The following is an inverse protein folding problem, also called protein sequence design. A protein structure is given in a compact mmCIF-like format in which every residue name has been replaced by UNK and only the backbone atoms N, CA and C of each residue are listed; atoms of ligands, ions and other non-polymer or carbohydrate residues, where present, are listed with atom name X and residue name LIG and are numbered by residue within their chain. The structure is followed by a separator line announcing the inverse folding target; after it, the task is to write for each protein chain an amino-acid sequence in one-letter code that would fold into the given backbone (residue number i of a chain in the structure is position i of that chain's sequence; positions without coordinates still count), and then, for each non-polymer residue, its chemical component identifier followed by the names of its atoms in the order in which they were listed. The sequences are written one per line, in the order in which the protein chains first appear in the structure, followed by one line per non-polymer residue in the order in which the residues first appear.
data_IF_893513797415
#
_entry.id   IF_893513797415
#
_cell.length_a   1.000
_cell.length_b   1.000
_cell.length_c   1.000
_cell.angle_alpha   90.00
_cell.angle_beta   90.00
_cell.angle_gamma   90.00
#
_symmetry.space_group_name_H-M   'P 1'
#
loop_
_entity.id
_entity.type
_entity.pdbx_description
1 polymer ?
#
# COMPACT_ATOMS: atom_id res chain seq x y z
N UNK A 1 15.41 -0.83 -13.82
CA UNK A 1 14.29 -0.86 -13.81
C UNK A 1 13.20 -0.72 -12.45
N UNK A 2 13.71 -1.30 -11.14
CA UNK A 2 13.48 -1.45 -9.84
C UNK A 2 13.77 -0.07 -9.39
N UNK A 3 15.00 0.71 -9.79
CA UNK A 3 15.40 1.95 -9.10
C UNK A 3 14.14 3.14 -9.92
N UNK A 4 13.56 2.79 -10.59
CA UNK A 4 12.86 3.73 -11.34
C UNK A 4 11.23 3.44 -10.66
N UNK A 5 10.78 2.35 -10.69
CA UNK A 5 10.07 1.82 -9.61
C UNK A 5 9.96 2.18 -8.27
N UNK A 6 10.60 2.80 -7.48
CA UNK A 6 11.27 3.11 -6.47
C UNK A 6 11.19 4.68 -6.29
N UNK A 7 11.33 5.55 -7.21
CA UNK A 7 11.41 6.56 -7.78
C UNK A 7 9.84 6.96 -7.76
N UNK A 8 8.92 6.37 -8.54
CA UNK A 8 7.35 6.46 -8.48
C UNK A 8 7.19 6.36 -7.01
N UNK A 9 7.39 5.31 -6.52
CA UNK A 9 7.26 5.34 -4.90
C UNK A 9 7.24 5.89 -4.20
N UNK A 10 8.41 6.64 -3.63
CA UNK A 10 9.13 7.87 -3.28
C UNK A 10 8.65 8.91 -3.40
N UNK A 11 8.30 9.37 -4.57
CA UNK A 11 7.48 10.28 -5.17
C UNK A 11 6.52 10.58 -4.76
N UNK A 12 5.15 9.26 -4.97
CA UNK A 12 3.82 9.42 -4.44
C UNK A 12 4.14 9.59 -2.96
N UNK A 13 4.68 9.19 -1.99
CA UNK A 13 4.86 8.97 -0.84
C UNK A 13 4.86 10.52 -0.58
N UNK A 14 5.70 11.04 -1.08
CA UNK A 14 5.68 12.97 -1.27
C UNK A 14 4.20 13.54 -0.96
N UNK A 15 3.17 12.79 -1.99
CA UNK A 15 2.03 13.30 -1.59
C UNK A 15 1.14 13.26 -1.12
N UNK A 16 1.61 12.45 0.44
CA UNK A 16 0.91 12.22 1.42
C UNK A 16 1.11 13.28 2.21
N UNK A 17 1.79 14.15 2.43
CA UNK A 17 2.25 15.03 3.08
C UNK A 17 0.80 16.29 3.11
N UNK A 18 0.19 16.69 4.15
CA UNK A 18 -0.85 17.38 4.07
C UNK A 18 -0.15 18.47 4.12
N UNK A 19 0.85 19.13 4.17
CA UNK A 19 1.45 20.55 3.97
C UNK A 19 2.11 20.85 2.26
N UNK A 20 2.20 19.43 1.70
CA UNK A 20 2.97 19.33 0.69
C UNK A 20 2.01 19.76 -1.11
N UNK A 21 2.54 20.68 -1.57
CA UNK A 21 1.88 21.20 -2.86
C UNK A 21 1.80 19.67 -4.14
N UNK A 22 0.61 19.40 -4.00
CA UNK A 22 0.04 17.90 -4.56
C UNK A 22 0.14 18.75 -6.59
N UNK A 23 0.89 19.52 -6.49
CA UNK A 23 1.17 19.89 -7.99
C UNK A 23 1.90 18.86 -8.51
N UNK A 24 1.81 18.49 -9.83
CA UNK A 24 2.09 17.82 -10.41
C UNK A 24 1.79 16.32 -10.58
N UNK A 25 0.95 15.49 -9.99
CA UNK A 25 0.35 14.29 -9.21
C UNK A 25 -0.35 13.56 -10.52
N UNK A 26 -0.76 14.19 -11.60
CA UNK A 26 -1.08 14.02 -12.87
C UNK A 26 -0.44 13.39 -13.71
N UNK A 27 0.61 14.46 -14.21
CA UNK A 27 1.79 14.37 -14.74
C UNK A 27 3.15 12.79 -14.38
N UNK A 28 2.97 12.74 -12.97
CA UNK A 28 3.34 10.95 -12.72
C UNK A 28 2.37 10.25 -12.60
N UNK A 29 1.19 10.02 -12.27
CA UNK A 29 -0.11 8.92 -12.90
C UNK A 29 0.48 8.81 -14.51
N UNK A 30 0.43 9.93 -15.45
CA UNK A 30 0.91 9.76 -17.08
C UNK A 30 2.12 9.24 -17.30
N UNK A 31 3.08 9.34 -16.65
CA UNK A 31 4.66 8.79 -16.57
C UNK A 31 4.17 6.58 -16.20
N UNK A 32 3.70 6.67 -14.82
CA UNK A 32 3.07 5.49 -14.36
C UNK A 32 2.71 4.28 -14.92
N UNK A 33 1.38 5.23 -16.02
CA UNK A 33 1.05 4.41 -16.96
C UNK A 33 1.68 4.27 -18.34
N UNK A 34 2.30 4.92 -18.80
CA UNK A 34 3.28 4.95 -19.88
C UNK A 34 4.24 3.95 -19.36
N UNK A 35 4.73 3.84 -18.07
CA UNK A 35 5.53 2.78 -17.41
C UNK A 35 5.26 1.15 -17.64
N UNK A 36 4.02 1.05 -17.50
CA UNK A 36 2.94 -0.18 -17.30
C UNK A 36 2.63 -0.39 -18.83
N UNK A 37 2.72 0.54 -20.03
CA UNK A 37 2.43 0.54 -21.90
C UNK A 37 3.95 -0.37 -21.41
N UNK A 38 5.17 0.23 -21.53
CA UNK A 38 6.18 -0.36 -21.96
C UNK A 38 6.75 -1.62 -21.37
N UNK A 39 6.48 -1.68 -20.43
CA UNK A 39 7.01 -2.71 -19.78
C UNK A 39 6.20 -3.78 -19.15
N UNK A 40 5.15 -4.10 -20.05
CA UNK A 40 4.47 -5.51 -20.55
C UNK A 40 4.95 -6.59 -20.21
N UNK A 41 6.28 -6.75 -20.94
CA UNK A 41 7.32 -7.95 -20.85
C UNK A 41 8.11 -8.49 -19.74
N UNK A 42 8.34 -7.44 -18.97
CA UNK A 42 9.07 -7.36 -18.20
C UNK A 42 8.69 -8.35 -16.83
N UNK A 43 9.88 -9.33 -15.90
CA UNK A 43 9.32 -9.96 -15.08
C UNK A 43 10.30 -9.51 -14.04
N UNK A 44 9.12 -9.04 -13.12
CA UNK A 44 9.77 -8.22 -11.84
C UNK A 44 9.66 -9.05 -10.54
N UNK A 45 10.53 -8.97 -9.54
CA UNK A 45 10.51 -9.50 -8.63
C UNK A 45 9.84 -9.14 -7.39
N UNK A 46 9.38 -9.68 -6.33
CA UNK A 46 8.16 -9.70 -5.46
C UNK A 46 8.03 -7.85 -5.23
N UNK A 47 9.32 -7.85 -4.24
CA UNK A 47 9.40 -6.15 -3.79
C UNK A 47 9.03 -5.04 -4.68
N UNK A 48 9.65 -5.11 -5.85
CA UNK A 48 9.10 -4.11 -7.47
C UNK A 48 7.93 -3.92 -7.52
N UNK A 49 7.24 -5.32 -7.31
CA UNK A 49 5.74 -5.23 -7.91
C UNK A 49 4.72 -4.79 -6.75
N UNK A 50 4.90 -4.83 -5.75
CA UNK A 50 4.84 -4.69 -4.64
C UNK A 50 4.82 -3.06 -4.45
N UNK A 51 5.99 -2.69 -4.89
CA UNK A 51 5.94 -0.97 -5.06
C UNK A 51 5.25 -0.23 -6.04
N UNK A 52 4.94 -1.20 -7.20
CA UNK A 52 4.10 -0.51 -7.80
C UNK A 52 2.37 -0.49 -7.23
N UNK A 53 2.47 -1.78 -6.38
CA UNK A 53 1.05 -1.77 -6.33
C UNK A 53 0.39 -0.69 -5.19
N UNK A 54 1.28 -0.81 -4.07
CA UNK A 54 1.55 0.84 -3.09
C UNK A 54 1.16 2.20 -3.76
N UNK A 55 2.03 2.12 -4.78
CA UNK A 55 1.85 3.64 -5.48
C UNK A 55 0.46 4.06 -5.99
N UNK A 56 0.34 2.62 -6.29
CA UNK A 56 -1.09 2.81 -7.58
C UNK A 56 -1.92 2.80 -6.34
N UNK A 57 -2.29 2.51 -5.18
CA UNK A 57 -2.90 2.37 -4.22
C UNK A 57 -3.16 4.08 -3.46
N UNK A 58 -1.99 4.14 -3.05
CA UNK A 58 -2.18 5.58 -2.73
C UNK A 58 -2.55 6.65 -3.74
N UNK A 59 -2.12 6.57 -5.42
CA UNK A 59 -2.91 7.59 -6.09
C UNK A 59 -4.81 7.30 -5.97
N UNK A 60 -5.05 5.75 -5.57
CA UNK A 60 -6.37 5.93 -5.44
C UNK A 60 -7.22 6.50 -4.34
N UNK A 61 -6.04 6.61 -2.97
CA UNK A 61 -6.26 7.21 -2.01
C UNK A 61 -6.64 8.72 -1.61
N UNK A 62 -5.62 9.23 -2.44
CA UNK A 62 -5.57 11.08 -2.63
C UNK A 62 -5.82 11.53 -3.61
N UNK A 63 -6.25 10.63 -4.56
CA UNK A 63 -7.26 11.80 -5.63
C UNK A 63 -8.49 10.20 -6.11
N UNK A 64 -9.56 10.03 -5.86
CA UNK A 64 -9.86 8.73 -5.96
C UNK A 64 -11.53 9.65 -6.69
N UNK A 65 -11.69 10.43 -6.71
CA UNK A 65 -12.29 11.24 -8.20
C UNK A 65 -12.04 11.31 -9.35
N UNK A 66 -10.62 11.20 -9.36
CA UNK A 66 -10.09 11.77 -10.83
C UNK A 66 -10.02 10.09 -11.82
N UNK A 67 -10.55 10.48 -13.20
CA UNK A 67 -10.63 9.20 -14.05
C UNK A 67 -9.41 8.83 -14.07
N UNK A 68 -7.95 10.09 -14.37
CA UNK A 68 -6.48 9.49 -14.51
C UNK A 68 -5.94 8.34 -13.54
N UNK A 69 -6.74 8.43 -12.36
CA UNK A 69 -6.75 7.01 -11.48
C UNK A 69 -7.34 6.11 -11.30
N UNK A 70 -8.79 5.56 -12.16
CA UNK A 70 -9.25 4.62 -12.41
C UNK A 70 -8.46 4.20 -13.76
N UNK A 71 -8.07 4.92 -14.93
CA UNK A 71 -7.55 4.50 -15.53
C UNK A 71 -6.21 3.88 -15.66
N UNK A 72 -5.29 4.38 -14.45
CA UNK A 72 -4.19 3.82 -13.84
C UNK A 72 -4.22 2.72 -13.31
N UNK A 73 -5.27 2.36 -12.20
CA UNK A 73 -6.19 1.10 -12.19
C UNK A 73 -6.53 -0.19 -12.83
N UNK A 74 -7.00 0.26 -14.19
CA UNK A 74 -7.33 -0.84 -15.53
C UNK A 74 -5.91 -0.79 -16.12
N UNK A 75 -5.24 -0.05 -16.05
CA UNK A 75 -3.88 -0.18 -16.91
C UNK A 75 -3.00 -0.89 -16.47
N UNK A 76 -3.06 -1.12 -14.78
CA UNK A 76 -2.28 -2.15 -13.70
C UNK A 76 -3.02 -3.48 -13.71
N UNK A 77 -4.09 -3.24 -14.00
CA UNK A 77 -4.62 -4.71 -13.97
C UNK A 77 -4.32 -4.87 -15.51
N UNK A 78 -4.78 -4.55 -16.84
CA UNK A 78 -3.90 -5.32 -17.91
C UNK A 78 -2.77 -5.87 -17.87
N UNK A 79 -1.86 -5.42 -17.17
CA UNK A 79 -0.48 -6.33 -16.54
C UNK A 79 -0.45 -7.64 -16.84
N UNK A 80 0.38 -7.98 -17.43
CA UNK A 80 0.62 -9.46 -16.88
C UNK A 80 1.24 -10.09 -15.77
N UNK A 81 0.84 -11.27 -15.49
CA UNK A 81 1.07 -11.45 -14.12
C UNK A 81 2.82 -11.31 -13.67
N UNK A 82 3.82 -11.74 -15.01
CA UNK A 82 4.98 -10.83 -14.09
C UNK A 82 5.83 -9.58 -14.41
N UNK A 83 4.28 -8.80 -14.11
CA UNK A 83 4.40 -7.19 -13.88
C UNK A 83 3.69 -6.85 -12.81
N UNK A 84 2.70 -7.74 -12.59
CA UNK A 84 1.51 -7.40 -11.41
C UNK A 84 1.39 -9.09 -10.90
N UNK A 85 1.60 -9.27 -10.00
CA UNK A 85 0.92 -10.42 -9.53
C UNK A 85 -0.02 -10.78 -8.89
N UNK A 86 -0.79 -12.41 -9.17
CA UNK A 86 -1.84 -12.30 -9.05
C UNK A 86 -2.68 -11.94 -7.50
N UNK A 87 -2.04 -12.31 -6.27
CA UNK A 87 -2.14 -11.55 -5.19
C UNK A 87 -2.60 -10.04 -5.63
N UNK A 88 -1.46 -9.10 -5.98
CA UNK A 88 -1.76 -7.71 -6.46
C UNK A 88 -2.62 -7.34 -7.41
N UNK A 89 -3.00 -8.29 -8.13
CA UNK A 89 -4.14 -8.11 -9.03
C UNK A 89 -5.55 -8.18 -8.66
N UNK A 90 -5.89 -9.46 -7.43
CA UNK A 90 -7.11 -9.23 -6.65
C UNK A 90 -6.89 -8.12 -5.95
N UNK A 91 -5.97 -7.44 -5.26
CA UNK A 91 -6.27 -5.87 -4.67
C UNK A 91 -6.72 -4.62 -5.42
N UNK A 92 -6.57 -4.71 -6.71
CA UNK A 92 -6.39 -3.74 -7.53
C UNK A 92 -8.17 -3.87 -8.10
N UNK A 93 -8.33 -4.85 -8.14
CA UNK A 93 -9.76 -5.38 -8.58
C UNK A 93 -10.72 -4.52 -7.48
N UNK A 94 -10.53 -5.13 -5.99
CA UNK A 94 -11.18 -4.44 -5.40
C UNK A 94 -11.13 -3.04 -5.31
N UNK A 95 -10.33 -2.17 -5.47
CA UNK A 95 -10.14 -0.97 -5.80
C UNK A 95 -10.74 -0.44 -7.04
N UNK A 96 -10.56 -1.11 -8.07
CA UNK A 96 -11.34 -0.30 -9.28
C UNK A 96 -13.00 -0.53 -9.02
N UNK A 97 -12.93 -1.44 -8.28
CA UNK A 97 -14.63 -1.62 -7.98
C UNK A 97 -15.07 -0.65 -6.53
N UNK A 98 -14.35 -0.05 -5.89
CA UNK A 98 -14.53 1.37 -5.28
C UNK A 98 -14.48 2.42 -5.63
N UNK A 99 -13.40 2.89 -6.76
CA UNK A 99 -13.84 3.84 -7.59
C UNK A 99 -14.90 3.78 -8.55
N UNK A 100 -15.27 2.61 -9.16
CA UNK A 100 -16.43 2.80 -10.14
C UNK A 100 -18.02 2.93 -8.69
N UNK A 101 -17.75 2.16 -7.89
CA UNK A 101 -18.97 2.30 -6.32
C UNK A 101 -19.00 3.77 -5.98
N UNK A 102 -18.29 4.32 -5.91
CA UNK A 102 -17.96 5.97 -6.21
C UNK A 102 -18.47 6.73 -7.12
N UNK A 103 -18.50 6.51 -7.97
CA UNK A 103 -18.59 7.24 -8.89
C UNK A 103 -20.66 6.35 -9.60
N UNK A 104 -20.67 5.70 -9.09
CA UNK A 104 -22.50 5.38 -9.62
C UNK A 104 -23.34 5.16 -8.09
N UNK A 105 -24.47 5.99 -8.16
CA UNK A 105 -25.50 5.74 -6.82
C UNK A 105 -25.75 4.17 -7.27
N UNK A 106 -25.92 3.35 -5.84
CA UNK A 106 -26.91 1.98 -5.52
C UNK A 106 -26.48 0.61 -6.28
N UNK A 107 -25.99 0.35 -5.67
CA UNK A 107 -26.43 -1.46 -5.86
C UNK A 107 -25.01 -2.06 -6.19
N UNK A 108 -24.55 -2.86 -4.80
CA UNK A 108 -23.96 -3.76 -5.13
C UNK A 108 -22.88 -4.36 -3.10
N UNK A 109 -23.72 -4.87 -2.65
CA UNK A 109 -23.66 -5.54 -1.28
C UNK A 109 -22.80 -5.07 -0.61
N UNK A 110 -23.35 -5.31 0.98
CA UNK A 110 -22.82 -4.70 2.42
C UNK A 110 -20.69 -4.71 2.43
N UNK A 111 -20.54 -3.88 2.01
CA UNK A 111 -19.07 -3.87 1.84
C UNK A 111 -18.89 -4.07 3.80
N UNK A 112 -17.88 -4.90 3.72
CA UNK A 112 -17.83 -4.81 5.03
C UNK A 112 -16.80 -4.13 5.35
N UNK A 113 -17.81 -3.47 6.51
CA UNK A 113 -16.90 -2.38 7.65
C UNK A 113 -15.74 -2.54 7.66
N UNK A 114 -14.69 -1.69 7.21
CA UNK A 114 -13.25 -1.06 7.16
C UNK A 114 -12.68 -2.10 8.69
N UNK A 115 -12.42 -3.41 8.18
CA UNK A 115 -12.39 -4.27 9.82
C UNK A 115 -10.60 -3.51 10.01
N UNK A 116 -10.85 -2.56 11.36
CA UNK A 116 -9.93 -2.28 12.28
C UNK A 116 -9.08 -4.28 12.70
N UNK A 117 -7.66 -4.25 12.25
CA UNK A 117 -7.50 -5.84 12.65
C UNK A 117 -5.96 -5.05 13.24
N UNK A 118 -5.49 -5.97 14.62
CA UNK A 118 -4.41 -5.60 15.47
C UNK A 118 -3.61 -6.89 14.97
N UNK A 119 -2.50 -6.75 14.74
CA UNK A 119 -1.56 -7.46 14.59
C UNK A 119 -0.24 -7.56 15.47
N UNK A 120 0.16 -8.45 15.65
CA UNK A 120 1.83 -8.86 16.54
C UNK A 120 2.84 -8.54 15.64
N UNK A 121 3.64 -7.68 15.69
CA UNK A 121 4.64 -7.29 15.01
C UNK A 121 5.97 -7.87 15.80
N UNK A 122 6.56 -8.80 14.27
CA UNK A 122 7.44 -9.62 14.99
C UNK A 122 9.07 -9.75 14.62
N UNK A 123 8.84 -8.36 13.51
CA UNK A 123 9.87 -7.77 12.91
C UNK A 123 9.93 -6.96 12.29
N UNK A 124 10.85 -6.18 11.56
CA UNK A 124 10.78 -4.95 11.04
C UNK A 124 12.16 -5.20 10.09
N UNK A 125 12.64 -5.13 8.50
CA UNK A 125 13.26 -4.74 8.06
C UNK A 125 14.53 -3.57 7.86
N UNK A 126 15.56 -3.57 7.13
CA UNK A 126 16.24 -2.58 6.99
C UNK A 126 15.34 -1.33 6.27
N UNK A 127 14.19 -1.37 5.54
CA UNK A 127 13.51 -0.42 4.27
C UNK A 127 12.81 -0.26 4.80
N UNK A 128 12.17 -1.79 6.14
CA UNK A 128 10.51 -0.63 6.78
C UNK A 128 10.08 -1.45 6.46
N UNK A 129 9.64 -2.86 5.65
CA UNK A 129 8.58 -3.87 5.97
C UNK A 129 8.40 -4.50 7.19
N UNK A 130 7.18 -4.33 7.45
CA UNK A 130 6.54 -4.86 9.06
C UNK A 130 6.66 -6.46 8.91
N UNK A 131 7.07 -7.29 9.32
CA UNK A 131 6.57 -8.82 9.72
C UNK A 131 5.32 -9.27 10.93
N UNK A 132 4.15 -8.83 10.39
CA UNK A 132 2.87 -8.78 11.13
C UNK A 132 2.45 -9.50 11.18
N UNK A 133 2.63 -10.38 12.48
CA UNK A 133 1.60 -11.59 12.74
C UNK A 133 0.24 -11.41 12.80
N UNK A 134 -1.08 -11.98 12.52
CA UNK A 134 -2.22 -11.94 13.06
C UNK A 134 -2.28 -13.53 14.10
N UNK A 135 -2.59 -12.69 15.51
CA UNK A 135 -2.96 -13.81 16.51
C UNK A 135 -3.64 -14.55 16.40
N UNK A 136 -4.93 -14.19 15.44
CA UNK A 136 -6.54 -15.02 15.12
C UNK A 136 -6.29 -15.94 14.03
N UNK A 137 -5.86 -16.01 13.14
CA UNK A 137 -5.84 -16.47 11.64
C UNK A 137 -4.42 -17.60 11.94
N UNK A 138 -3.33 -16.67 12.42
CA UNK A 138 -1.76 -17.24 12.51
C UNK A 138 -1.15 -16.55 10.90
N UNK A 139 -1.76 -16.17 10.40
CA UNK A 139 -1.58 -16.02 9.18
C UNK A 139 -0.55 -14.54 8.80
N UNK A 140 0.73 -14.93 8.51
CA UNK A 140 1.87 -13.52 8.22
C UNK A 140 2.04 -12.33 7.04
N UNK A 141 1.90 -11.40 7.27
CA UNK A 141 1.77 -10.03 6.72
C UNK A 141 3.16 -9.86 6.26
N UNK A 142 3.95 -9.33 5.64
CA UNK A 142 4.96 -8.66 4.84
C UNK A 142 5.20 -7.91 3.74
N UNK A 143 4.09 -7.10 3.91
CA UNK A 143 3.51 -5.89 2.54
C UNK A 143 3.63 -4.53 3.32
N UNK A 144 3.47 -4.41 4.38
CA UNK A 144 2.99 -3.03 5.08
C UNK A 144 4.25 -2.64 5.14
N UNK A 145 4.75 -0.94 4.96
CA UNK A 145 5.63 -0.65 5.25
C UNK A 145 5.49 0.68 6.16
N UNK A 146 6.40 0.94 6.94
CA UNK A 146 6.57 2.48 7.93
C UNK A 146 7.35 3.16 7.07
N UNK A 147 6.87 4.38 6.95
CA UNK A 147 7.84 5.17 6.67
C UNK A 147 8.95 5.96 7.44
N UNK A 148 10.18 5.74 6.72
CA UNK A 148 11.69 6.21 7.53
C UNK A 148 11.79 7.33 8.74
N UNK A 149 11.92 7.64 9.22
CA UNK A 149 12.29 8.19 10.38
C UNK A 149 10.47 9.06 11.17
N UNK A 150 9.90 8.56 10.62
CA UNK A 150 8.57 8.68 11.42
C UNK A 150 8.43 8.28 13.15
N UNK A 151 7.70 8.81 14.41
CA UNK A 151 7.39 8.13 15.49
C UNK A 151 7.58 7.12 15.52
N UNK A 152 6.50 6.54 15.15
CA UNK A 152 6.29 4.67 14.84
C UNK A 152 7.31 4.10 14.07
N UNK A 153 7.84 4.17 13.20
CA UNK A 153 9.41 3.61 12.63
C UNK A 153 10.51 3.95 14.34
N UNK A 154 10.87 4.92 14.99
CA UNK A 154 11.65 4.44 16.37
C UNK A 154 10.70 3.54 17.24
N UNK A 155 9.76 3.89 17.29
CA UNK A 155 9.04 2.88 18.29
C UNK A 155 9.12 1.91 18.00
N UNK A 156 8.83 0.99 16.69
CA UNK A 156 8.74 0.17 16.61
C UNK A 156 10.18 -0.97 16.50
N UNK A 157 11.10 -0.67 15.89
CA UNK A 157 12.38 -0.69 15.59
C UNK A 157 13.35 -0.74 17.34
N UNK A 158 12.87 0.15 18.60
CA UNK A 158 13.52 0.09 20.11
C UNK A 158 12.45 -1.32 20.56
N UNK A 159 10.99 -1.30 20.25
CA UNK A 159 10.38 -2.65 20.51
C UNK A 159 10.15 -3.69 20.07
N UNK A 160 10.73 -3.76 19.21
CA UNK A 160 10.11 -5.32 17.72
C UNK A 160 10.86 -6.23 17.98
N UNK A 161 11.76 -5.79 19.34
CA UNK A 161 13.34 -7.23 19.67
C UNK A 161 12.59 -7.82 20.80
N UNK A 162 11.57 -6.86 21.65
CA UNK A 162 11.11 -7.33 22.46
C UNK A 162 9.70 -7.74 22.92
N UNK A 163 9.37 -8.41 21.35
CA UNK A 163 8.19 -8.74 20.79
C UNK A 163 6.76 -8.33 21.87
N UNK A 164 6.77 -7.35 21.87
CA UNK A 164 5.14 -6.40 22.38
C UNK A 164 4.88 -4.95 21.46
N UNK A 165 5.40 -5.69 20.49
CA UNK A 165 4.86 -4.33 19.58
C UNK A 165 3.13 -4.73 19.23
N UNK A 166 2.28 -4.07 19.11
CA UNK A 166 1.07 -4.56 18.28
C UNK A 166 1.26 -3.05 17.40
N UNK A 167 0.58 -3.55 16.30
CA UNK A 167 0.32 -2.66 15.21
C UNK A 167 -1.06 -2.73 14.54
N UNK A 168 -1.57 -1.67 14.73
CA UNK A 168 -3.65 -1.86 14.54
C UNK A 168 -3.15 -1.35 12.92
N UNK A 169 -4.09 -2.16 12.04
CA UNK A 169 -4.26 -1.72 10.58
C UNK A 169 -5.70 -2.03 10.35
N UNK A 170 -5.80 -0.77 9.94
CA UNK A 170 -7.31 -0.59 9.27
C UNK A 170 -7.24 -0.32 7.12
N UNK A 171 -7.80 -1.36 6.31
CA UNK A 171 -7.64 -1.57 5.17
C UNK A 171 -6.16 -1.72 4.67
N UNK A 172 -5.51 -1.95 5.09
CA UNK A 172 -3.88 -2.35 4.57
C UNK A 172 -3.01 -0.53 4.96
N UNK A 173 -3.34 -0.19 6.07
CA UNK A 173 -2.76 1.38 6.52
C UNK A 173 -2.65 0.86 8.20
N UNK A 174 -1.58 1.12 8.45
CA UNK A 174 -1.27 1.33 9.85
C UNK A 174 -1.50 2.57 10.37
N UNK A 175 -2.90 2.56 11.32
CA UNK A 175 -3.27 3.82 12.00
C UNK A 175 -2.92 3.66 13.64
N UNK A 176 -2.15 2.45 13.68
CA UNK A 176 -1.71 2.90 15.12
C UNK A 176 -0.97 1.55 15.68
N UNK A 177 0.17 2.23 16.42
CA UNK A 177 1.43 1.11 17.13
C UNK A 177 1.08 1.56 18.58
N UNK A 178 0.68 0.26 19.75
CA UNK A 178 0.81 -0.05 20.41
C UNK A 178 2.08 -0.74 21.02
N UNK A 179 2.24 -0.41 22.09
CA UNK A 179 3.26 -0.69 22.97
C UNK A 179 2.86 -1.39 23.92
N UNK A 180 2.78 -2.89 24.13
CA UNK A 180 2.63 -3.75 25.69
C UNK A 180 3.60 -3.17 26.83
N UNK A 181 3.56 -2.28 26.89
CA UNK A 181 4.40 -2.10 28.39
C UNK A 181 3.52 -3.63 29.39
N UNK A 182 4.73 -4.26 29.67
CA UNK A 182 4.55 -5.68 30.78
C UNK A 182 4.46 -4.42 31.81
N UNK A 183 3.73 -3.98 32.48
CA UNK A 183 3.41 -3.36 34.20
C UNK A 183 3.73 -4.61 34.95
N UNK A 184 4.78 -5.01 35.71
CA UNK A 184 5.35 -5.42 36.37
C UNK A 184 6.12 -5.09 37.54
#
# INVERSE_FOLDING_TARGET
MDERIDLFWTTAQGFVDPNGKRSKWKSEVAKLRKFFFRNQSARLAELPQQRLLDTVRLYVQLFPAEEDVLLLVKDALAMPFGVVGTKHKKRLLKLHEQLLGSSGENGGEPTPAPVERTYSCVGMDADGYLSLLDDESGDMIESLQVQKKTPEWRTIKKHVDDGNVRVRVLDDEIVAVEIEDDAA
#
